data_IF_522045577349
#
_entry.id   IF_522045577349
#
_cell.length_a   1.000
_cell.length_b   1.000
_cell.length_c   1.000
_cell.angle_alpha   90.00
_cell.angle_beta   90.00
_cell.angle_gamma   90.00
#
_symmetry.space_group_name_H-M   'P 1'
#
loop_
_entity.id
_entity.type
_entity.pdbx_description
1 polymer ?
#
# COMPACT_ATOMS: atom_id res chain seq x y z
N UNK A 1 -5.63 14.52 -21.28
CA UNK A 1 -5.23 14.30 -20.21
C UNK A 1 -6.31 15.16 -18.77
N UNK A 2 -7.16 14.89 -18.57
CA UNK A 2 -8.31 15.44 -17.63
C UNK A 2 -7.75 15.73 -16.07
N UNK A 3 -7.52 16.14 -15.26
CA UNK A 3 -7.19 16.40 -13.83
C UNK A 3 -7.44 14.91 -12.63
N UNK A 4 -8.63 14.15 -13.53
CA UNK A 4 -8.78 12.71 -12.54
C UNK A 4 -7.86 11.82 -13.53
N UNK A 5 -7.45 11.97 -14.48
CA UNK A 5 -6.01 11.15 -14.93
C UNK A 5 -4.79 11.26 -14.12
N UNK A 6 -4.41 12.86 -13.99
CA UNK A 6 -3.55 12.33 -12.84
C UNK A 6 -3.33 11.78 -11.93
N UNK A 7 -4.66 12.76 -11.10
CA UNK A 7 -4.70 11.91 -9.64
C UNK A 7 -5.16 10.22 -9.59
N UNK A 8 -5.57 9.71 -10.44
CA UNK A 8 -5.78 7.84 -10.87
C UNK A 8 -4.10 7.45 -10.92
N UNK A 9 -3.33 7.91 -11.88
CA UNK A 9 -2.02 7.65 -12.34
C UNK A 9 -0.91 8.04 -11.29
N UNK A 10 -1.04 8.94 -9.58
CA UNK A 10 -0.43 9.36 -9.00
C UNK A 10 -0.29 8.79 -7.99
N UNK A 11 -2.51 7.81 -7.38
CA UNK A 11 -2.60 7.19 -6.68
C UNK A 11 -2.30 5.74 -6.94
N UNK A 12 -2.42 5.06 -8.08
CA UNK A 12 -1.96 4.21 -8.48
C UNK A 12 -0.65 3.68 -8.13
N UNK A 13 0.55 4.98 -8.51
CA UNK A 13 1.91 4.77 -8.45
C UNK A 13 2.02 4.86 -6.29
N UNK A 14 1.58 5.67 -6.04
CA UNK A 14 1.51 5.41 -4.25
C UNK A 14 0.85 3.98 -3.96
N UNK A 15 0.07 3.38 -4.17
CA UNK A 15 -0.11 2.25 -3.71
C UNK A 15 0.58 1.22 -4.51
N UNK A 16 1.15 0.87 -5.52
CA UNK A 16 2.17 0.58 -5.69
C UNK A 16 3.41 0.32 -4.96
N UNK A 17 4.14 1.54 -4.42
CA UNK A 17 4.94 2.30 -3.74
C UNK A 17 5.45 1.89 -2.42
N UNK A 18 3.40 1.88 -1.76
CA UNK A 18 3.23 1.25 -0.37
C UNK A 18 3.21 -0.08 -0.31
N UNK A 19 2.65 -1.03 -1.24
CA UNK A 19 2.45 -2.13 -1.63
C UNK A 19 3.90 -2.77 -1.34
N UNK A 20 4.38 -2.75 -2.19
CA UNK A 20 6.05 -3.02 -2.48
C UNK A 20 6.76 -2.70 -1.56
N UNK A 21 7.15 -1.76 -0.95
CA UNK A 21 7.50 -1.37 0.01
C UNK A 21 7.44 -2.18 1.70
N UNK A 22 5.97 -2.57 1.92
CA UNK A 22 5.65 -3.15 2.88
C UNK A 22 6.37 -4.66 2.31
N UNK A 23 6.37 -5.28 1.50
CA UNK A 23 6.90 -6.58 1.15
C UNK A 23 8.01 -6.67 1.34
N UNK A 24 8.85 -5.70 0.65
CA UNK A 24 10.50 -5.54 1.02
C UNK A 24 10.88 -5.29 2.49
N UNK A 25 10.13 -4.68 3.12
CA UNK A 25 10.04 -4.24 4.52
C UNK A 25 10.33 -5.93 5.14
N UNK A 26 9.11 -6.78 4.82
CA UNK A 26 9.17 -8.19 5.31
C UNK A 26 9.98 -9.14 4.90
N UNK A 27 10.49 -8.76 3.77
CA UNK A 27 11.31 -9.99 3.30
C UNK A 27 12.57 -9.27 4.26
N UNK A 28 13.00 -7.82 3.97
CA UNK A 28 14.21 -7.76 5.02
C UNK A 28 14.30 -7.73 6.32
N UNK A 29 13.25 -8.08 6.90
CA UNK A 29 12.80 -8.69 7.98
C UNK A 29 13.22 -9.70 8.51
N UNK A 30 12.91 -10.64 7.94
CA UNK A 30 13.36 -12.26 7.52
C UNK A 30 14.20 -12.31 7.55
N UNK A 31 14.88 -12.19 6.51
CA UNK A 31 16.32 -11.86 6.18
C UNK A 31 17.33 -11.85 7.01
N UNK A 32 17.06 -10.54 7.80
CA UNK A 32 18.44 -10.09 8.98
C UNK A 32 17.97 -10.78 10.64
N UNK A 33 17.02 -11.83 10.22
CA UNK A 33 16.33 -13.11 11.82
C UNK A 33 16.04 -11.99 12.40
N UNK A 34 15.25 -10.64 12.31
CA UNK A 34 14.45 -9.86 13.63
C UNK A 34 13.70 -10.67 13.76
N UNK A 35 12.81 -10.64 14.91
CA UNK A 35 11.92 -11.49 15.85
C UNK A 35 10.49 -11.18 15.05
N UNK A 36 9.79 -11.95 15.08
CA UNK A 36 8.36 -11.74 14.71
C UNK A 36 7.69 -10.51 15.34
N UNK A 37 7.90 -10.31 16.07
CA UNK A 37 7.62 -8.89 17.84
C UNK A 37 7.87 -7.57 16.84
N UNK A 38 8.63 -7.43 16.30
CA UNK A 38 9.31 -6.36 15.35
C UNK A 38 8.48 -6.17 13.84
N UNK A 39 8.75 -7.11 13.57
CA UNK A 39 8.44 -7.02 12.10
C UNK A 39 6.37 -7.05 11.46
N UNK A 40 6.29 -7.96 12.66
CA UNK A 40 4.38 -8.14 12.67
C UNK A 40 3.66 -6.75 12.84
N UNK A 41 4.11 -5.49 13.66
CA UNK A 41 3.51 -4.50 13.58
C UNK A 41 3.69 -3.44 12.41
N UNK A 42 4.94 -3.65 11.77
CA UNK A 42 5.57 -2.83 10.60
C UNK A 42 4.34 -3.42 9.28
N UNK A 43 4.80 -4.80 9.28
CA UNK A 43 3.81 -5.15 8.14
C UNK A 43 2.55 -4.91 8.26
N UNK A 44 1.94 -5.31 9.66
CA UNK A 44 0.30 -4.58 9.95
C UNK A 44 0.10 -3.43 9.19
N UNK A 45 1.08 -1.98 9.93
CA UNK A 45 1.08 -0.90 9.29
C UNK A 45 1.29 -0.77 8.00
N UNK A 46 1.58 -0.92 7.16
CA UNK A 46 1.51 -1.23 5.78
C UNK A 46 0.17 -1.99 5.23
N UNK A 47 -0.03 -2.87 5.77
CA UNK A 47 -1.77 -3.47 4.76
C UNK A 47 -2.76 -3.02 5.83
N UNK A 48 -2.61 -1.73 6.71
CA UNK A 48 -3.65 -1.39 7.46
C UNK A 48 -3.53 0.06 6.30
N UNK A 49 -2.88 0.55 5.92
CA UNK A 49 -2.03 1.82 5.07
C UNK A 49 -3.22 1.48 3.09
N UNK A 50 -2.60 -0.10 2.85
CA UNK A 50 -3.40 -0.42 1.81
C UNK A 50 -4.79 -0.47 1.72
N UNK A 51 -5.10 -1.18 3.09
CA UNK A 51 -6.60 -1.38 2.93
C UNK A 51 -7.50 -0.13 3.49
N UNK A 52 -6.90 1.00 3.71
CA UNK A 52 -7.37 2.50 4.06
C UNK A 52 -7.63 2.74 2.56
N UNK A 53 -6.41 2.98 2.02
CA UNK A 53 -6.62 3.33 0.40
C UNK A 53 -7.69 2.69 -0.31
N UNK A 54 -7.58 1.12 -0.10
CA UNK A 54 -8.62 0.03 -0.52
C UNK A 54 -9.87 0.05 -0.62
N UNK A 55 -10.64 1.03 0.93
CA UNK A 55 -11.85 1.24 1.24
C UNK A 55 -12.25 2.21 0.83
N UNK A 56 -11.24 3.26 1.00
CA UNK A 56 -11.81 4.58 0.41
C UNK A 56 -12.09 4.64 -1.67
N UNK A 57 -11.11 3.90 -1.94
CA UNK A 57 -11.61 3.69 -3.54
C UNK A 57 -13.53 3.00 -3.91
N UNK A 58 -13.50 1.48 -2.49
CA UNK A 58 -14.68 1.19 -2.58
C UNK A 58 -15.97 2.00 -2.54
N UNK A 59 -15.60 2.79 -1.14
CA UNK A 59 -16.76 3.32 -0.91
C UNK A 59 -16.82 4.83 -1.12
N UNK A 60 -16.38 5.04 -2.26
CA UNK A 60 -16.66 6.50 -2.92
C UNK A 60 -15.79 6.65 -3.41
N UNK A 61 -14.72 5.99 -4.10
CA UNK A 61 -13.76 6.48 -5.31
C UNK A 61 -14.17 5.90 -6.43
N UNK A 62 -15.24 6.48 -6.90
CA UNK A 62 -15.54 6.30 -8.74
C UNK A 62 -14.30 6.68 -9.90
N UNK A 63 -13.57 5.14 -9.69
CA UNK A 63 -13.18 5.28 -11.44
C UNK A 63 -12.02 3.87 -10.55
N UNK A 64 -11.42 3.97 -9.94
CA UNK A 64 -9.59 3.69 -9.81
C UNK A 64 -9.63 2.36 -10.90
N UNK A 65 -10.19 1.55 -11.10
CA UNK A 65 -10.18 -0.12 -11.33
C UNK A 65 -11.16 -0.15 -13.28
N UNK A 66 -11.74 0.68 -13.37
CA UNK A 66 -11.84 0.67 -14.32
C UNK A 66 -10.91 1.70 -15.64
#
# INVERSE_FOLDING_TARGET
>A
MTMSDILRNEVSRLYAIVSFGTLIIGMVGLTTGMGMDVISPLVIIGALVIGYIDIYWLLGGDGAYD
#
